data_IF_573811770839
#
_entry.id   IF_573811770839
#
_cell.length_a   1.000
_cell.length_b   1.000
_cell.length_c   1.000
_cell.angle_alpha   90.00
_cell.angle_beta   90.00
_cell.angle_gamma   90.00
#
_symmetry.space_group_name_H-M   'P 1'
#
loop_
_entity.id
_entity.type
_entity.pdbx_description
1 polymer ?
#
# COMPACT_ATOMS: atom_id res chain seq x y z
N UNK A 1 20.40 11.01 21.62
CA UNK A 1 21.61 10.20 20.80
C UNK A 1 22.75 11.51 20.09
N UNK A 2 23.36 12.15 20.28
CA UNK A 2 24.30 13.25 19.73
C UNK A 2 25.12 12.07 18.68
N UNK A 3 25.07 12.18 18.11
CA UNK A 3 26.47 11.44 16.47
C UNK A 3 27.49 12.04 17.11
N UNK A 4 28.57 11.68 17.33
CA UNK A 4 29.83 12.53 17.38
C UNK A 4 30.04 13.22 15.87
N UNK A 5 30.56 14.45 16.63
CA UNK A 5 31.09 15.58 15.25
C UNK A 5 32.14 15.12 14.26
N UNK A 6 32.68 13.97 14.71
CA UNK A 6 33.99 13.41 14.18
C UNK A 6 33.93 12.26 12.38
N UNK A 7 32.05 12.06 12.91
CA UNK A 7 31.27 11.15 11.84
C UNK A 7 31.24 11.65 10.92
N UNK A 8 30.32 12.84 11.12
CA UNK A 8 29.47 13.44 10.00
C UNK A 8 29.97 14.24 8.82
N UNK A 9 31.53 14.67 8.89
CA UNK A 9 31.90 15.23 7.87
C UNK A 9 32.43 13.97 6.93
N UNK A 10 32.22 12.99 6.80
CA UNK A 10 32.79 11.57 6.19
C UNK A 10 32.03 11.16 5.10
N UNK A 11 30.66 11.73 5.79
CA UNK A 11 29.24 11.15 4.46
C UNK A 11 29.03 12.01 2.93
N UNK A 12 29.84 11.42 2.30
CA UNK A 12 30.04 11.85 0.83
C UNK A 12 28.58 11.64 0.31
N UNK A 13 27.73 10.40 0.29
CA UNK A 13 27.10 10.12 -0.38
C UNK A 13 25.91 9.73 0.45
N UNK A 14 24.48 10.43 0.61
CA UNK A 14 23.35 9.98 0.64
C UNK A 14 22.15 9.20 0.03
N UNK A 15 21.69 8.37 0.61
CA UNK A 15 20.72 7.71 -0.21
C UNK A 15 19.77 8.10 0.32
N UNK A 16 18.08 8.40 -0.16
CA UNK A 16 16.34 8.63 0.32
C UNK A 16 16.16 7.75 -0.59
N UNK A 17 16.32 6.37 0.13
CA UNK A 17 15.18 5.29 -0.29
C UNK A 17 13.39 5.13 0.01
N UNK A 18 12.75 4.88 -1.06
CA UNK A 18 11.25 5.12 -1.00
C UNK A 18 11.22 6.74 -0.31
N UNK A 19 11.24 7.53 -1.28
CA UNK A 19 10.67 8.89 -0.31
C UNK A 19 9.44 9.51 -0.38
N UNK A 20 8.71 8.60 -0.97
CA UNK A 20 7.08 8.25 -0.91
C UNK A 20 6.85 7.33 0.84
N UNK A 21 7.27 6.83 0.45
CA UNK A 21 6.74 6.03 2.12
C UNK A 21 7.47 6.73 3.47
N UNK A 22 8.55 7.29 3.27
CA UNK A 22 9.26 8.01 4.34
C UNK A 22 8.77 9.20 4.29
N UNK A 23 8.05 9.88 3.78
CA UNK A 23 7.15 11.19 4.36
C UNK A 23 5.45 10.49 4.52
N UNK A 24 4.99 9.63 3.81
CA UNK A 24 3.55 8.48 4.48
C UNK A 24 4.34 8.39 5.64
N UNK A 25 5.06 7.64 6.51
CA UNK A 25 5.62 7.65 7.90
C UNK A 25 6.17 8.84 8.59
N UNK A 26 5.85 10.38 8.26
CA UNK A 26 6.37 11.47 8.71
C UNK A 26 7.61 11.39 9.69
N UNK A 27 8.37 11.06 8.66
CA UNK A 27 10.04 10.89 8.51
C UNK A 27 10.71 11.73 8.24
N UNK A 28 10.31 13.42 7.38
CA UNK A 28 10.11 13.96 6.87
C UNK A 28 11.47 15.07 7.96
N UNK A 29 10.77 15.22 9.33
CA UNK A 29 11.77 15.70 10.23
C UNK A 29 12.97 15.44 10.14
N UNK A 30 13.01 14.00 10.91
CA UNK A 30 14.02 12.98 10.90
C UNK A 30 15.14 13.13 9.18
N UNK A 31 15.10 13.61 8.93
CA UNK A 31 15.35 13.25 7.39
C UNK A 31 16.15 14.70 7.36
N UNK A 32 15.42 15.68 7.05
CA UNK A 32 15.87 17.20 7.67
C UNK A 32 16.98 17.71 8.52
N UNK A 33 16.56 16.53 10.10
CA UNK A 33 17.91 16.75 10.50
C UNK A 33 19.23 15.86 10.74
N UNK A 34 18.92 15.08 10.01
CA UNK A 34 20.19 13.95 9.45
C UNK A 34 21.05 15.09 8.23
N UNK A 35 19.79 15.34 7.31
CA UNK A 35 20.42 16.28 6.17
C UNK A 35 21.26 17.61 6.85
N UNK A 36 21.16 18.46 7.85
CA UNK A 36 21.58 19.36 8.59
C UNK A 36 23.03 19.05 9.20
N UNK A 37 23.23 17.95 9.79
CA UNK A 37 24.06 17.22 10.37
C UNK A 37 25.53 16.62 9.35
N UNK A 38 25.65 16.64 7.85
CA UNK A 38 26.41 16.07 7.00
C UNK A 38 26.29 17.09 6.37
N UNK A 39 27.68 17.32 5.58
CA UNK A 39 28.53 17.97 4.94
C UNK A 39 27.88 18.72 3.74
N UNK A 40 27.44 19.65 3.57
CA UNK A 40 26.58 21.09 2.20
C UNK A 40 27.05 20.01 0.84
N UNK A 41 28.31 19.49 0.97
CA UNK A 41 28.97 18.93 -0.63
C UNK A 41 28.96 17.89 -0.64
N UNK A 42 27.51 16.77 -0.25
CA UNK A 42 27.81 15.53 -0.49
C UNK A 42 26.44 15.78 -1.43
N UNK A 43 27.26 14.34 -2.37
CA UNK A 43 25.61 13.95 -3.29
C UNK A 43 24.77 12.81 -2.72
N UNK A 44 23.34 14.09 -3.29
CA UNK A 44 22.16 13.21 -2.56
C UNK A 44 21.42 12.24 -4.21
N UNK A 45 21.20 10.97 -3.73
CA UNK A 45 20.79 10.25 -4.18
C UNK A 45 19.33 10.10 -3.59
N UNK A 46 17.90 9.91 -4.49
CA UNK A 46 17.05 9.76 -4.16
C UNK A 46 16.19 8.98 -4.94
N UNK A 47 15.31 7.78 -4.72
CA UNK A 47 14.25 6.64 -5.19
C UNK A 47 13.03 7.09 -4.64
N UNK A 48 12.08 7.10 -5.75
CA UNK A 48 10.52 6.93 -5.31
C UNK A 48 9.55 6.31 -6.30
N UNK A 49 8.73 5.41 -5.60
CA UNK A 49 8.01 4.62 -6.95
C UNK A 49 6.54 5.66 -6.92
N UNK A 50 6.41 6.55 -6.10
CA UNK A 50 5.82 7.51 -6.69
C UNK A 50 6.22 9.41 -6.77
N UNK A 51 5.57 10.03 -7.34
CA UNK A 51 6.07 11.30 -7.86
C UNK A 51 4.77 12.52 -7.05
N UNK A 52 3.97 12.45 -5.84
CA UNK A 52 3.43 13.20 -5.46
C UNK A 52 4.08 14.54 -4.83
N UNK A 53 3.44 15.79 -5.23
CA UNK A 53 4.00 17.27 -4.58
C UNK A 53 4.79 17.22 -3.42
N UNK A 54 4.34 16.42 -2.38
CA UNK A 54 5.63 16.26 -1.28
C UNK A 54 6.41 15.82 -1.58
N UNK A 55 6.54 14.58 -2.28
CA UNK A 55 7.98 13.91 -2.64
C UNK A 55 8.84 15.53 -3.29
N UNK A 56 8.03 15.56 -4.46
CA UNK A 56 8.57 17.11 -5.52
C UNK A 56 9.35 17.62 -4.15
N UNK A 57 8.64 18.68 -3.83
CA UNK A 57 8.88 19.16 -2.43
C UNK A 57 10.24 19.12 -1.84
N UNK A 58 10.30 17.73 -1.52
CA UNK A 58 11.31 16.98 -0.79
C UNK A 58 12.42 17.17 -1.79
N UNK A 59 12.26 16.77 -2.72
CA UNK A 59 13.34 16.44 -3.61
C UNK A 59 14.53 17.82 -4.18
N UNK A 60 13.48 18.92 -4.13
CA UNK A 60 13.82 20.39 -4.46
C UNK A 60 14.67 20.92 -3.13
N UNK A 61 14.59 20.62 -1.84
CA UNK A 61 14.84 20.96 -0.78
C UNK A 61 16.36 20.36 -0.58
N UNK A 62 16.85 19.22 -1.04
CA UNK A 62 17.92 18.39 -0.97
C UNK A 62 18.64 17.80 -2.25
N UNK A 63 17.84 17.94 -3.35
CA UNK A 63 18.96 17.76 -4.46
C UNK A 63 19.33 18.88 -5.16
N UNK A 64 20.45 19.26 -5.62
CA UNK A 64 20.68 20.70 -6.32
C UNK A 64 21.33 19.86 -7.52
N UNK A 65 20.59 20.71 -8.71
CA UNK A 65 21.18 20.73 -10.47
C UNK A 65 20.67 19.33 -10.13
N UNK A 66 20.14 18.72 -9.91
CA UNK A 66 19.43 16.93 -10.00
C UNK A 66 18.99 16.27 -11.60
N UNK A 67 19.82 15.49 -11.78
CA UNK A 67 18.83 14.72 -13.16
C UNK A 67 17.54 13.82 -12.50
N UNK A 68 16.63 14.32 -13.15
CA UNK A 68 15.23 13.16 -12.54
C UNK A 68 15.28 12.27 -14.29
N UNK A 69 15.59 10.81 -13.19
CA UNK A 69 15.22 9.81 -14.33
C UNK A 69 13.81 8.90 -14.29
N UNK A 70 12.87 9.17 -15.33
CA UNK A 70 11.88 8.76 -14.69
C UNK A 70 11.54 7.24 -15.73
N UNK A 71 11.34 6.06 -14.64
CA UNK A 71 11.44 4.43 -14.96
C UNK A 71 10.10 4.47 -15.42
N UNK A 72 9.38 4.25 -16.48
CA UNK A 72 7.34 3.72 -16.77
C UNK A 72 6.67 5.56 -16.87
N UNK A 73 5.40 5.57 -16.28
CA UNK A 73 4.70 6.25 -16.21
C UNK A 73 4.75 7.05 -14.62
N UNK A 74 4.77 8.91 -15.15
CA UNK A 74 4.38 9.76 -13.37
C UNK A 74 3.18 9.01 -12.87
N UNK A 75 2.24 8.77 -13.89
CA UNK A 75 1.43 8.72 -13.31
C UNK A 75 0.87 7.06 -12.33
N UNK A 76 0.37 7.17 -11.40
CA UNK A 76 -0.44 5.95 -10.33
C UNK A 76 -0.50 5.18 -11.32
N UNK A 77 0.43 3.75 -11.49
CA UNK A 77 0.29 2.73 -12.38
C UNK A 77 0.24 1.22 -11.86
N UNK A 78 -0.99 0.72 -11.56
CA UNK A 78 -0.26 -0.73 -11.07
C UNK A 78 0.61 -1.55 -11.61
N UNK A 79 0.74 -2.62 -11.08
CA UNK A 79 1.68 -3.49 -12.02
C UNK A 79 0.55 -4.16 -13.12
N UNK A 80 1.59 -4.42 -14.23
CA UNK A 80 0.10 -5.19 -15.30
C UNK A 80 0.46 -6.84 -14.86
N UNK A 81 1.41 -7.35 -14.14
CA UNK A 81 1.47 -8.72 -13.78
C UNK A 81 1.03 -9.18 -13.00
N UNK A 82 -0.18 -7.67 -11.97
CA UNK A 82 -1.10 -7.93 -10.77
C UNK A 82 -2.12 -8.27 -11.88
N UNK A 83 -3.11 -9.18 -11.48
CA UNK A 83 -4.58 -9.53 -11.99
C UNK A 83 -5.25 -8.71 -10.76
N UNK A 84 -6.04 -7.36 -10.98
CA UNK A 84 -6.42 -6.63 -9.80
C UNK A 84 -8.25 -6.98 -10.16
N UNK A 85 -8.89 -7.81 -9.08
CA UNK A 85 -10.58 -8.10 -9.06
C UNK A 85 -10.43 -7.07 -7.85
N UNK A 86 -11.92 -6.04 -8.04
CA UNK A 86 -12.66 -5.33 -7.04
C UNK A 86 -14.06 -5.92 -6.69
N UNK A 87 -14.40 -5.93 -5.82
CA UNK A 87 -15.51 -6.76 -5.21
C UNK A 87 -16.24 -6.06 -4.72
N UNK A 88 -17.58 -5.11 -5.29
CA UNK A 88 -18.19 -4.49 -4.39
C UNK A 88 -19.06 -5.59 -3.45
N UNK A 89 -18.84 -4.75 -2.09
CA UNK A 89 -20.03 -5.42 -0.76
C UNK A 89 -20.09 -4.56 -0.22
N UNK A 90 -20.92 -4.93 0.60
CA UNK A 90 -21.27 -4.44 2.11
C UNK A 90 -20.24 -4.91 3.28
N UNK A 91 -19.71 -4.27 4.11
CA UNK A 91 -18.69 -4.44 5.14
C UNK A 91 -19.55 -6.28 6.06
N UNK A 92 -20.71 -5.99 5.96
CA UNK A 92 -20.84 -7.73 6.43
C UNK A 92 -20.23 -8.55 5.78
N UNK A 93 -20.48 -8.42 4.59
CA UNK A 93 -20.02 -9.74 3.16
C UNK A 93 -18.84 -9.70 3.13
N UNK A 94 -17.56 -8.86 3.33
CA UNK A 94 -16.10 -9.14 3.48
C UNK A 94 -15.96 -9.97 3.69
N UNK A 95 -16.22 -10.68 5.09
CA UNK A 95 -15.91 -11.96 5.65
C UNK A 95 -16.40 -13.68 4.79
N UNK A 96 -17.71 -13.30 4.18
CA UNK A 96 -18.08 -14.41 3.51
C UNK A 96 -17.87 -14.61 2.07
N UNK A 97 -17.40 -13.35 1.37
CA UNK A 97 -16.80 -13.37 -0.16
C UNK A 97 -14.92 -13.32 0.31
N UNK A 98 -14.42 -13.13 1.51
CA UNK A 98 -13.06 -13.56 1.55
C UNK A 98 -12.91 -15.22 1.73
N UNK A 99 -13.64 -15.82 2.31
CA UNK A 99 -13.81 -17.37 3.23
C UNK A 99 -14.23 -17.99 1.40
N UNK A 100 -14.95 -17.08 0.57
CA UNK A 100 -15.31 -17.90 -0.73
C UNK A 100 -13.49 -17.97 -1.62
N UNK A 101 -13.33 -16.49 -1.52
CA UNK A 101 -12.49 -17.05 -2.80
C UNK A 101 -10.81 -17.64 -2.04
N UNK A 102 -10.40 -17.41 -1.08
CA UNK A 102 -9.95 -18.75 -0.36
C UNK A 102 -10.28 -19.95 -0.58
N UNK A 103 -11.03 -20.34 -0.49
CA UNK A 103 -11.43 -21.68 -0.89
C UNK A 103 -11.83 -22.08 -2.51
N UNK A 104 -11.51 -20.79 -3.12
CA UNK A 104 -11.99 -21.56 -4.46
C UNK A 104 -10.71 -21.22 -4.89
N UNK A 105 -9.71 -20.18 -4.69
CA UNK A 105 -8.77 -19.44 -5.45
C UNK A 105 -7.20 -20.57 -4.50
N UNK A 106 -7.03 -20.89 -3.51
CA UNK A 106 -5.58 -20.78 -2.82
C UNK A 106 -5.78 -22.42 -2.96
N UNK A 107 -4.33 -22.53 -3.23
CA UNK A 107 -3.64 -24.00 -2.90
C UNK A 107 -3.34 -24.49 -1.51
N UNK A 108 -2.25 -25.69 -0.94
CA UNK A 108 -2.02 -25.49 0.32
C UNK A 108 -0.84 -24.91 0.44
N UNK A 109 -0.34 -24.88 -0.89
CA UNK A 109 1.46 -23.85 -0.69
C UNK A 109 1.22 -22.08 -1.57
N UNK A 110 0.53 -22.00 -1.12
CA UNK A 110 0.21 -20.31 -2.17
C UNK A 110 0.27 -19.26 -0.96
N UNK A 111 1.06 -17.90 -0.90
CA UNK A 111 1.15 -17.61 0.09
C UNK A 111 0.13 -16.38 0.18
N UNK A 112 -0.72 -16.07 1.10
CA UNK A 112 -2.02 -14.60 0.94
C UNK A 112 -1.55 -13.52 2.10
N UNK A 113 -1.22 -12.79 1.47
CA UNK A 113 -1.17 -11.30 2.47
C UNK A 113 -2.85 -10.55 2.27
N UNK A 114 -2.96 -10.80 3.57
CA UNK A 114 -4.46 -9.75 3.85
C UNK A 114 -4.38 -8.66 4.68
N UNK A 115 -4.50 -7.41 3.94
CA UNK A 115 -4.57 -6.33 4.71
C UNK A 115 -6.05 -5.83 5.46
N UNK A 116 -5.39 -5.29 6.28
CA UNK A 116 -6.90 -4.99 7.41
C UNK A 116 -6.01 -3.47 7.99
N UNK A 117 -7.11 -2.27 8.18
CA UNK A 117 -7.09 -1.05 8.92
C UNK A 117 -6.55 -1.21 10.07
N UNK A 118 -6.99 -1.83 11.26
CA UNK A 118 -6.66 -1.74 12.56
C UNK A 118 -6.05 -2.71 13.20
N UNK A 119 -5.43 -2.73 13.96
CA UNK A 119 -4.65 -3.92 14.86
C UNK A 119 -5.52 -4.62 15.54
N UNK A 120 -6.80 -4.47 15.92
CA UNK A 120 -7.76 -4.91 16.56
C UNK A 120 -8.56 -5.88 15.55
N UNK A 121 -8.60 -5.36 14.61
CA UNK A 121 -9.31 -6.07 12.83
C UNK A 121 -7.74 -7.20 12.56
N UNK A 122 -6.84 -6.97 12.65
CA UNK A 122 -6.31 -8.10 12.57
C UNK A 122 -5.83 -9.34 13.00
N UNK A 123 -6.32 -8.51 14.84
CA UNK A 123 -6.33 -10.08 15.57
C UNK A 123 -7.50 -10.45 15.58
N UNK A 124 -9.15 -10.28 15.46
CA UNK A 124 -9.90 -10.87 14.86
C UNK A 124 -10.56 -11.30 14.16
N UNK A 125 -10.22 -11.11 12.36
CA UNK A 125 -9.86 -11.62 11.40
C UNK A 125 -9.10 -12.80 11.54
N UNK A 126 -7.95 -12.37 11.77
CA UNK A 126 -7.38 -13.88 12.18
C UNK A 126 -7.83 -15.11 12.85
N UNK A 127 -8.00 -14.45 14.08
CA UNK A 127 -9.26 -15.29 14.60
C UNK A 127 -10.45 -16.38 14.25
N UNK A 128 -10.66 -15.42 13.62
CA UNK A 128 -12.28 -16.10 12.72
C UNK A 128 -11.66 -17.07 11.57
N UNK A 129 -10.49 -16.78 10.81
CA UNK A 129 -9.69 -17.38 9.64
C UNK A 129 -9.37 -18.71 10.22
N UNK A 130 -8.76 -18.62 11.29
CA UNK A 130 -8.01 -19.95 12.14
C UNK A 130 -9.26 -20.78 12.38
N UNK A 131 -10.77 -20.42 13.62
CA UNK A 131 -11.70 -21.11 13.49
C UNK A 131 -12.05 -21.95 12.15
N UNK A 132 -11.87 -21.12 11.10
CA UNK A 132 -12.09 -22.05 9.97
C UNK A 132 -11.05 -22.98 9.35
N UNK A 133 -10.35 -23.09 10.17
CA UNK A 133 -9.18 -23.96 9.43
C UNK A 133 -8.09 -23.41 8.80
N UNK A 134 -8.11 -22.08 8.57
CA UNK A 134 -6.78 -21.99 7.77
C UNK A 134 -6.00 -21.27 8.45
N UNK A 135 -4.85 -21.71 7.96
CA UNK A 135 -3.42 -21.53 8.72
C UNK A 135 -2.59 -19.47 8.71
N UNK A 136 -4.07 -19.31 9.48
CA UNK A 136 -3.71 -17.83 9.84
C UNK A 136 -2.83 -16.93 10.77
N UNK A 137 -1.79 -15.96 10.56
CA UNK A 137 -0.77 -15.49 11.04
C UNK A 137 -1.50 -13.45 11.14
N UNK A 138 -1.20 -13.26 12.46
CA UNK A 138 -1.45 -11.49 12.50
C UNK A 138 -0.24 -11.05 12.82
N UNK A 139 0.04 -9.80 12.00
CA UNK A 139 1.10 -9.04 12.65
C UNK A 139 0.74 -7.51 11.95
N UNK A 140 0.76 -6.68 13.35
CA UNK A 140 0.94 -5.34 13.54
C UNK A 140 1.66 -4.97 14.60
N UNK A 141 1.79 -3.41 14.64
CA UNK A 141 2.78 -2.75 15.71
C UNK A 141 2.72 -3.56 17.03
N UNK A 142 1.92 -3.64 17.26
CA UNK A 142 1.45 -4.32 19.06
C UNK A 142 2.89 -5.26 19.51
N UNK A 143 2.74 -5.98 17.68
CA UNK A 143 3.31 -7.46 18.27
C UNK A 143 4.94 -6.91 18.48
N UNK A 144 5.37 -7.96 19.74
CA UNK A 144 7.00 -7.78 20.16
C UNK A 144 7.84 -8.04 18.72
N UNK A 145 8.73 -7.55 18.43
CA UNK A 145 9.54 -7.84 17.15
C UNK A 145 10.09 -9.32 17.37
N UNK A 146 10.14 -10.24 18.51
CA UNK A 146 10.45 -11.79 18.46
C UNK A 146 9.12 -11.71 18.18
N UNK A 147 7.99 -11.58 18.21
CA UNK A 147 6.97 -12.34 17.58
C UNK A 147 6.81 -12.40 16.13
N UNK A 148 6.81 -10.66 15.31
CA UNK A 148 7.08 -10.35 14.02
C UNK A 148 8.18 -11.32 13.30
N UNK A 149 9.35 -11.77 13.90
CA UNK A 149 10.14 -12.35 13.25
C UNK A 149 9.97 -13.66 13.20
N UNK A 150 9.11 -14.26 14.19
CA UNK A 150 8.80 -15.75 14.17
C UNK A 150 7.88 -15.64 13.07
N UNK A 151 6.43 -15.39 13.15
CA UNK A 151 5.57 -15.31 12.36
C UNK A 151 5.60 -15.37 10.68
N UNK A 152 7.09 -14.02 10.46
CA UNK A 152 7.37 -13.78 9.07
C UNK A 152 8.44 -15.37 8.91
N UNK A 153 8.88 -15.61 9.69
CA UNK A 153 9.47 -16.92 9.72
C UNK A 153 8.68 -17.97 9.20
N UNK A 154 7.67 -18.38 9.52
CA UNK A 154 6.39 -19.60 9.66
C UNK A 154 6.22 -18.94 8.34
N UNK A 155 5.84 -17.51 7.80
CA UNK A 155 5.18 -17.55 6.29
C UNK A 155 5.67 -17.46 5.47
N UNK A 156 6.77 -17.38 5.19
CA UNK A 156 8.54 -17.84 4.60
C UNK A 156 8.29 -18.59 4.32
N UNK A 157 8.17 -20.06 5.35
CA UNK A 157 8.64 -21.09 5.41
C UNK A 157 7.40 -21.67 5.14
N UNK A 158 6.18 -21.71 4.71
CA UNK A 158 4.76 -21.65 4.36
C UNK A 158 4.17 -22.75 5.66
N UNK A 159 3.98 -22.56 6.51
CA UNK A 159 3.81 -23.16 7.71
C UNK A 159 2.47 -22.30 8.09
N UNK A 160 2.89 -21.03 7.59
CA UNK A 160 1.26 -20.23 7.99
C UNK A 160 1.19 -20.00 5.92
N UNK A 161 0.37 -19.95 5.28
CA UNK A 161 -0.50 -19.72 4.12
C UNK A 161 -0.84 -18.33 4.18
N UNK A 162 -1.55 -17.90 5.14
CA UNK A 162 -2.30 -16.83 5.75
C UNK A 162 -1.55 -15.57 6.22
N UNK A 163 -1.05 -14.24 5.93
CA UNK A 163 -0.74 -13.26 6.86
C UNK A 163 -1.72 -12.08 7.01
N UNK A 164 -2.35 -12.05 7.80
CA UNK A 164 -3.15 -10.66 8.23
C UNK A 164 -2.14 -9.67 8.64
N UNK A 165 -2.63 -8.33 8.47
CA UNK A 165 -1.56 -7.30 8.54
C UNK A 165 -1.87 -6.00 8.43
N UNK A 166 -1.78 -5.28 9.51
CA UNK A 166 -1.88 -3.42 9.00
C UNK A 166 -0.90 -2.73 7.93
N UNK A 167 -1.05 -1.94 7.62
CA UNK A 167 -0.03 -1.62 6.76
C UNK A 167 1.30 -1.13 6.92
N UNK A 168 1.36 -0.27 8.47
CA UNK A 168 2.43 -0.49 9.26
C UNK A 168 3.52 -1.72 9.28
N UNK A 169 3.01 -2.91 9.44
CA UNK A 169 3.44 -3.52 9.67
C UNK A 169 4.22 -5.14 8.34
N UNK A 170 2.98 -4.46 7.31
CA UNK A 170 3.32 -4.94 6.49
C UNK A 170 4.56 -4.52 5.09
N UNK A 171 4.71 -3.32 5.68
CA UNK A 171 5.80 -2.40 5.02
C UNK A 171 7.69 -3.04 5.51
N UNK A 172 7.83 -3.01 4.00
CA UNK A 172 9.48 -3.94 4.58
C UNK A 172 9.56 -5.37 4.20
N UNK A 173 8.36 -5.93 3.99
CA UNK A 173 8.08 -7.85 4.16
C UNK A 173 8.86 -8.28 2.66
N UNK A 174 10.04 -8.78 3.01
CA UNK A 174 10.80 -9.16 2.13
C UNK A 174 10.49 -10.49 1.68
N UNK A 175 9.08 -10.60 0.92
CA UNK A 175 8.68 -11.53 0.84
C UNK A 175 8.03 -11.88 -0.75
N UNK A 176 9.35 -12.32 -1.73
CA UNK A 176 9.18 -12.46 -3.19
C UNK A 176 7.93 -13.50 -4.12
N UNK A 177 7.38 -14.53 -2.93
CA UNK A 177 6.37 -15.48 -3.84
C UNK A 177 4.81 -14.98 -3.09
N UNK A 178 4.38 -14.20 -3.00
CA UNK A 178 3.18 -13.85 -2.32
C UNK A 178 2.15 -14.10 -3.63
N UNK A 179 1.33 -15.11 -3.59
CA UNK A 179 0.49 -15.09 -5.45
C UNK A 179 -0.79 -14.30 -4.94
N UNK A 180 -1.24 -14.28 -3.38
CA UNK A 180 -2.71 -13.33 -3.99
C UNK A 180 -2.42 -11.90 -2.54
N UNK A 181 -3.13 -10.92 -2.63
CA UNK A 181 -3.17 -9.66 -1.98
C UNK A 181 -4.54 -9.16 -1.87
N UNK A 182 -5.19 -9.59 -0.88
CA UNK A 182 -6.11 -9.62 -0.68
C UNK A 182 -6.42 -8.09 0.54
N UNK A 183 -6.76 -6.91 -0.35
CA UNK A 183 -7.30 -5.71 0.51
C UNK A 183 -8.55 -5.99 1.29
N UNK A 184 -8.90 -6.20 2.65
CA UNK A 184 -10.10 -6.78 3.32
C UNK A 184 -10.90 -5.30 3.45
N UNK A 185 -9.51 -4.96 4.05
CA UNK A 185 -10.12 -3.37 4.60
C UNK A 185 -9.74 -2.18 3.33
N UNK A 186 -10.57 -1.71 2.28
CA UNK A 186 -9.52 -0.84 1.26
C UNK A 186 -9.14 0.16 1.81
N UNK A 187 -7.63 0.72 1.31
CA UNK A 187 -6.54 1.77 1.42
C UNK A 187 -7.71 2.82 1.39
N UNK A 188 -7.41 3.67 2.35
CA UNK A 188 -7.40 4.96 2.37
C UNK A 188 -7.33 6.19 1.07
N UNK A 189 -6.52 5.84 0.36
CA UNK A 189 -5.69 6.53 -1.07
C UNK A 189 -5.12 5.58 -1.90
N UNK A 190 -5.02 6.25 -2.97
CA UNK A 190 -4.63 5.29 -3.91
C UNK A 190 -3.06 4.64 -4.40
N UNK A 191 -2.43 5.44 -3.47
CA UNK A 191 -0.92 5.12 -3.10
C UNK A 191 -0.53 4.16 -2.60
N UNK A 192 -1.33 4.16 -1.40
CA UNK A 192 -1.50 2.80 -0.76
C UNK A 192 -2.15 1.57 -1.35
N UNK A 193 -2.92 2.04 -2.04
CA UNK A 193 -3.35 0.72 -2.71
C UNK A 193 -2.63 -0.02 -3.45
N UNK A 194 -1.51 0.77 -4.69
CA UNK A 194 -0.66 0.69 -5.31
C UNK A 194 0.35 -0.15 -4.57
N UNK A 195 0.54 0.21 -3.70
CA UNK A 195 2.15 -0.43 -2.67
C UNK A 195 1.22 -1.64 -1.93
N UNK A 196 0.20 -2.10 -1.42
CA UNK A 196 -0.56 -3.16 -1.10
C UNK A 196 -0.30 -3.95 -2.11
N UNK A 197 -0.78 -3.78 -3.27
CA UNK A 197 -1.33 -4.70 -5.08
C UNK A 197 0.33 -5.39 -5.30
N UNK A 198 1.16 -3.91 -5.24
CA UNK A 198 2.60 -4.47 -5.71
C UNK A 198 3.60 -5.07 -4.16
N UNK A 199 2.42 -6.00 -3.22
CA UNK A 199 3.41 -7.05 -2.52
C UNK A 199 3.30 -8.48 -3.39
N UNK A 200 2.60 -8.55 -3.95
CA UNK A 200 2.63 -9.76 -5.34
C UNK A 200 2.85 -9.66 -6.83
N UNK A 201 3.09 -9.75 -7.83
CA UNK A 201 3.62 -9.96 -9.07
C UNK A 201 4.99 -9.33 -9.28
N UNK A 202 5.87 -10.00 -8.22
CA UNK A 202 7.03 -9.37 -8.30
C UNK A 202 8.21 -10.38 -9.08
N UNK A 203 8.93 -10.00 -8.95
CA UNK A 203 10.16 -11.07 -9.81
C UNK A 203 10.07 -11.22 -11.66
N UNK A 204 9.34 -10.71 -12.06
CA UNK A 204 8.49 -11.15 -13.21
C UNK A 204 7.34 -12.27 -13.01
N UNK A 205 6.83 -12.81 -11.89
CA UNK A 205 5.96 -13.58 -11.89
C UNK A 205 4.41 -13.16 -11.73
N UNK A 206 3.68 -13.78 -12.17
CA UNK A 206 2.10 -13.23 -12.04
C UNK A 206 1.31 -12.91 -10.87
N UNK A 207 0.59 -12.27 -10.44
CA UNK A 207 -0.45 -12.36 -8.91
C UNK A 207 -1.70 -12.21 -8.96
N UNK A 208 -1.92 -11.98 -8.12
CA UNK A 208 -3.84 -11.68 -7.62
C UNK A 208 -3.55 -10.52 -6.44
N UNK A 209 -4.42 -9.36 -6.91
CA UNK A 209 -4.61 -8.97 -5.91
C UNK A 209 -6.56 -8.68 -5.92
N UNK A 210 -6.97 -9.05 -4.58
CA UNK A 210 -8.49 -8.97 -4.66
C UNK A 210 -8.64 -8.00 -3.74
N UNK A 211 -9.91 -7.04 -3.92
CA UNK A 211 -10.47 -5.62 -3.43
C UNK A 211 -11.76 -5.53 -3.07
N UNK A 212 -11.67 -5.42 -1.47
CA UNK A 212 -13.32 -5.44 -1.22
C UNK A 212 -13.41 -3.97 -0.97
N UNK A 213 -14.52 -3.59 -1.67
CA UNK A 213 -14.85 -2.02 -2.02
C UNK A 213 -16.08 -1.51 -1.24
N UNK A 214 -16.19 -1.16 -0.36
CA UNK A 214 -17.61 -0.93 0.15
C UNK A 214 -17.93 0.83 0.08
N UNK A 215 -19.11 0.97 -0.76
CA UNK A 215 -19.43 2.10 -1.42
C UNK A 215 -19.45 3.17 -0.11
N UNK A 216 -20.43 3.04 0.87
CA UNK A 216 -20.58 3.74 1.81
C UNK A 216 -19.27 4.53 2.53
N UNK A 217 -17.99 3.62 2.99
CA UNK A 217 -17.01 3.76 3.01
C UNK A 217 -15.83 4.35 1.96
N UNK A 218 -15.85 3.89 0.90
CA UNK A 218 -15.05 3.92 -0.55
C UNK A 218 -14.98 4.64 -1.23
N UNK A 219 -16.48 5.15 -1.43
CA UNK A 219 -17.07 5.93 -2.80
C UNK A 219 -16.57 6.94 -3.40
N UNK A 220 -15.64 7.80 -2.54
CA UNK A 220 -14.63 8.74 -3.40
C UNK A 220 -13.67 8.24 -4.31
N UNK A 221 -13.35 7.50 -3.97
CA UNK A 221 -12.12 6.52 -4.09
C UNK A 221 -12.30 6.31 -5.60
N UNK A 222 -14.09 5.62 -5.93
CA UNK A 222 -13.93 4.80 -7.04
C UNK A 222 -13.67 5.81 -8.39
N UNK A 223 -13.88 6.83 -8.55
CA UNK A 223 -13.23 7.37 -9.75
C UNK A 223 -11.24 7.27 -10.46
N UNK A 224 -10.78 7.24 -9.31
CA UNK A 224 -9.74 6.75 -9.08
C UNK A 224 -9.00 5.55 -9.30
N UNK A 225 -9.83 5.12 -8.79
CA UNK A 225 -9.75 3.44 -8.29
C UNK A 225 -9.89 3.02 -10.36
N UNK A 226 -10.92 3.73 -10.78
CA UNK A 226 -11.94 3.28 -12.23
C UNK A 226 -10.75 3.53 -13.19
N UNK A 227 -9.48 4.35 -12.87
CA UNK A 227 -8.47 5.43 -13.60
C UNK A 227 -7.52 4.24 -13.59
N UNK A 228 -7.00 3.58 -12.40
CA UNK A 228 -5.91 3.21 -12.53
C UNK A 228 -6.28 0.93 -12.85
N UNK A 229 -7.87 0.82 -13.06
CA UNK A 229 -8.33 -0.67 -13.27
C UNK A 229 -8.14 -0.63 -15.21
N UNK A 230 -8.32 0.97 -15.67
CA UNK A 230 -8.61 1.09 -16.79
C UNK A 230 -6.89 1.12 -17.52
N UNK A 231 -6.21 1.94 -17.07
CA UNK A 231 -4.91 2.07 -17.37
C UNK A 231 -4.42 0.62 -17.00
N UNK A 232 -4.40 -0.26 -16.87
CA UNK A 232 -4.09 -1.59 -16.13
C UNK A 232 -4.69 -2.65 -17.04
N UNK A 233 -6.12 -2.46 -17.93
CA UNK A 233 -6.70 -3.23 -18.69
C UNK A 233 -6.87 -4.13 -17.60
N UNK A 234 -7.35 -3.79 -16.59
CA UNK A 234 -8.47 -4.82 -15.41
C UNK A 234 -9.43 -4.68 -15.97
N UNK A 235 -10.85 -5.74 -15.34
CA UNK A 235 -12.36 -5.33 -15.24
C UNK A 235 -12.57 -4.89 -14.36
N UNK A 236 -13.66 -3.90 -14.78
CA UNK A 236 -14.07 -2.80 -14.21
C UNK A 236 -15.89 -3.16 -13.88
N UNK A 237 -15.75 -3.44 -12.82
CA UNK A 237 -17.35 -3.77 -12.11
C UNK A 237 -18.35 -2.84 -12.43
N UNK A 238 -19.54 -3.22 -12.47
CA UNK A 238 -20.62 -2.11 -13.30
C UNK A 238 -20.88 -1.55 -12.23
N UNK A 239 -21.13 -2.01 -10.85
CA UNK A 239 -21.13 -1.10 -10.00
C UNK A 239 -20.17 -0.58 -9.74
N UNK A 240 -19.32 -0.75 -9.76
CA UNK A 240 -18.37 0.42 -9.10
C UNK A 240 -18.55 1.52 -10.37
N UNK A 241 -18.79 1.48 -11.32
CA UNK A 241 -19.16 2.28 -12.62
C UNK A 241 -19.98 3.37 -12.31
N UNK A 242 -21.24 2.54 -11.53
CA UNK A 242 -22.57 3.45 -11.40
C UNK A 242 -22.47 4.43 -10.26
N UNK A 243 -21.30 3.75 -9.36
CA UNK A 243 -21.25 4.77 -7.93
C UNK A 243 -20.21 6.05 -8.28
N UNK A 244 -19.46 6.24 -9.46
CA UNK A 244 -18.21 6.56 -9.79
C UNK A 244 -19.28 7.72 -10.71
N UNK A 245 -20.28 7.41 -11.26
CA UNK A 245 -21.43 8.39 -11.88
C UNK A 245 -22.01 8.74 -11.17
N UNK A 246 -22.49 8.54 -10.07
CA UNK A 246 -23.76 9.12 -9.10
C UNK A 246 -22.72 10.63 -8.37
N UNK A 247 -21.49 10.10 -7.97
CA UNK A 247 -20.32 10.92 -7.19
C UNK A 247 -19.97 12.29 -7.69
N UNK A 248 -20.20 12.23 -9.29
CA UNK A 248 -20.32 13.25 -10.44
C UNK A 248 -21.28 14.65 -9.71
N UNK A 249 -22.67 13.94 -9.59
CA UNK A 249 -23.64 15.20 -9.89
C UNK A 249 -23.49 16.06 -8.42
N UNK A 250 -23.06 15.98 -7.43
CA UNK A 250 -22.82 16.71 -6.50
C UNK A 250 -22.11 18.26 -6.32
N UNK A 251 -21.48 18.60 -7.63
CA UNK A 251 -21.18 19.96 -7.44
C UNK A 251 -22.11 21.06 -8.07
N UNK A 252 -23.03 20.41 -9.03
CA UNK A 252 -23.73 21.37 -9.65
C UNK A 252 -25.17 22.21 -9.52
N UNK A 253 -25.76 22.38 -8.36
CA UNK A 253 -26.23 23.26 -7.70
C UNK A 253 -26.20 24.17 -6.57
N UNK A 254 -25.41 25.16 -6.96
CA UNK A 254 -25.82 26.54 -5.81
C UNK A 254 -25.32 27.75 -6.46
N UNK A 255 -25.70 27.86 -7.43
CA UNK A 255 -26.22 29.50 -7.74
C UNK A 255 -27.47 29.98 -8.06
N UNK A 256 -27.30 30.38 -6.66
CA UNK A 256 -28.91 30.94 -5.83
C UNK A 256 -28.72 32.83 -6.48
N UNK A 257 -29.42 33.09 -7.50
CA UNK A 257 -30.02 34.22 -7.65
C UNK A 257 -30.31 34.69 -6.84
N UNK A 258 -29.63 35.74 -6.11
CA UNK A 258 -29.72 37.41 -5.39
C UNK A 258 -29.99 38.64 -6.34
N UNK A 259 -31.21 38.63 -6.56
CA UNK A 259 -31.31 40.25 -6.98
C UNK A 259 -31.65 40.51 -5.56
N UNK A 260 -30.93 42.22 -5.65
CA UNK A 260 -31.34 43.16 -4.91
C UNK A 260 -29.94 43.95 -4.49
#
# INVERSE_FOLDING_TARGET
MRLNCSLTYVIFKFFILKADRMLDMGFEQQIRKICSQIRPDRQVLMWSATWPKEVQSLARDYLHEFYQVTVGSLDLSGNKDVTQKTVVCTDQEKYSNLQKYLKENLSATDRVLVFVETKKGCDMLTRSLRMDSFQARAMHGDKSQAERDWVLKEFKNRQSTLLVATDVAARGLDVDDIRMVVNFDFPKDMESYIHRIGRTGRAGKKGTAVSFFVPEKNGRLSRELIDILDRTSQEIPSELRNLAAFSGNGKGRGRGRGRY
#
